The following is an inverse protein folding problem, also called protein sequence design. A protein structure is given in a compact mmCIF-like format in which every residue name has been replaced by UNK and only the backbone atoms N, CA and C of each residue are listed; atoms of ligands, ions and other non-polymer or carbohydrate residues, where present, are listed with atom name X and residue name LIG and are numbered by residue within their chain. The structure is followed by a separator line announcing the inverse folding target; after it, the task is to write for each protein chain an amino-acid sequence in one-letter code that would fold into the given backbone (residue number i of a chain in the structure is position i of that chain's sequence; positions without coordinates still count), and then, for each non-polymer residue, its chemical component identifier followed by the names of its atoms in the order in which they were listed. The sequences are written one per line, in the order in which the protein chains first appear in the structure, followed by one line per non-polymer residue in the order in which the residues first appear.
data_IF_988003729455
#
_entry.id   IF_988003729455
#
_cell.length_a   1.000
_cell.length_b   1.000
_cell.length_c   1.000
_cell.angle_alpha   90.00
_cell.angle_beta   90.00
_cell.angle_gamma   90.00
#
_symmetry.space_group_name_H-M   'P 1'
#
loop_
_entity.id
_entity.type
_entity.pdbx_description
1 polymer ?
#
# COMPACT_ATOMS: atom_id res chain seq x y z
N UNK A 1 29.55 -23.20 27.02
CA UNK A 1 27.75 -22.92 26.80
C UNK A 1 27.57 -22.94 25.15
N UNK A 2 26.87 -23.50 24.39
CA UNK A 2 26.74 -23.61 23.37
C UNK A 2 25.59 -22.92 22.73
N UNK A 3 26.03 -21.47 21.58
CA UNK A 3 24.97 -20.95 21.43
C UNK A 3 24.14 -21.66 20.04
N UNK A 4 22.97 -22.33 20.14
CA UNK A 4 22.25 -22.95 19.15
C UNK A 4 21.46 -21.94 18.54
N UNK A 5 21.50 -21.68 17.32
CA UNK A 5 20.14 -21.24 16.49
C UNK A 5 19.66 -21.93 16.01
N UNK A 6 18.52 -21.81 16.05
CA UNK A 6 16.99 -22.85 15.51
C UNK A 6 16.31 -21.71 14.64
N UNK A 7 16.47 -22.29 13.12
CA UNK A 7 15.41 -21.61 12.48
C UNK A 7 13.63 -21.96 12.99
N UNK A 8 13.44 -20.38 13.48
CA UNK A 8 11.73 -20.62 13.84
C UNK A 8 11.63 -20.58 11.75
N UNK A 9 10.88 -21.40 11.27
CA UNK A 9 9.80 -21.43 10.36
C UNK A 9 8.83 -20.35 10.95
N UNK A 10 8.61 -19.03 11.60
CA UNK A 10 7.22 -18.79 11.41
C UNK A 10 6.98 -18.56 10.15
N UNK A 11 5.42 -19.22 10.17
CA UNK A 11 4.88 -19.22 9.03
C UNK A 11 3.67 -18.39 8.82
N UNK A 12 4.18 -17.52 7.67
CA UNK A 12 3.76 -15.77 8.34
C UNK A 12 2.46 -16.14 7.59
N UNK A 13 1.22 -15.95 8.57
CA UNK A 13 -0.24 -15.76 8.11
C UNK A 13 -0.10 -14.57 7.22
N UNK A 14 -1.04 -15.27 6.03
CA UNK A 14 -1.38 -14.59 5.09
C UNK A 14 -2.33 -13.64 5.11
N UNK A 15 -2.84 -12.25 4.75
CA UNK A 15 -3.92 -11.70 5.08
C UNK A 15 -4.97 -12.34 4.17
N UNK A 16 -6.27 -11.71 4.71
CA UNK A 16 -7.28 -12.33 3.83
C UNK A 16 -7.61 -11.96 2.60
N UNK A 17 -8.55 -12.32 1.60
CA UNK A 17 -8.32 -12.10 0.41
C UNK A 17 -9.44 -11.12 0.12
N UNK A 18 -10.18 -10.99 -0.86
CA UNK A 18 -11.43 -10.39 -1.65
C UNK A 18 -11.07 -8.72 -1.27
N UNK A 19 -12.38 -8.14 -0.83
CA UNK A 19 -12.64 -6.74 -0.53
C UNK A 19 -11.89 -6.38 0.67
N UNK A 20 -11.17 -5.40 1.28
CA UNK A 20 -10.53 -5.74 2.85
C UNK A 20 -10.47 -3.98 2.93
N UNK A 21 -11.55 -3.14 4.24
CA UNK A 21 -10.91 -2.37 4.67
C UNK A 21 -10.00 -1.87 4.96
N UNK A 22 -9.15 -0.82 4.66
CA UNK A 22 -7.57 -0.56 4.84
C UNK A 22 -7.20 0.90 5.11
N UNK A 23 -6.34 1.51 5.64
CA UNK A 23 -5.61 2.90 5.56
C UNK A 23 -4.41 2.87 4.79
N UNK A 24 -4.32 3.92 4.11
CA UNK A 24 -2.64 4.43 3.91
C UNK A 24 -2.19 4.77 5.49
N UNK A 25 -1.17 4.27 5.34
CA UNK A 25 -0.56 4.49 6.75
C UNK A 25 1.02 5.17 6.01
N UNK A 26 1.58 5.15 5.17
CA UNK A 26 2.94 5.34 4.74
C UNK A 26 3.15 5.61 3.14
N UNK A 27 3.67 6.80 2.58
CA UNK A 27 4.39 6.68 1.30
C UNK A 27 5.82 6.81 0.94
N UNK A 28 6.43 5.81 0.60
CA UNK A 28 8.16 6.09 0.64
C UNK A 28 8.48 6.24 -0.54
N UNK A 29 9.61 7.13 -0.97
CA UNK A 29 10.11 7.72 -1.99
C UNK A 29 11.59 6.88 -2.18
N UNK A 30 10.93 5.60 -3.07
CA UNK A 30 12.32 4.39 -2.91
C UNK A 30 13.67 4.63 -4.40
N UNK A 31 13.19 6.49 -4.92
CA UNK A 31 14.40 6.88 -5.50
C UNK A 31 14.46 5.99 -7.35
N UNK A 32 15.35 5.99 -7.61
CA UNK A 32 15.85 5.21 -8.86
C UNK A 32 16.01 3.74 -8.18
N UNK A 33 14.91 2.97 -8.88
CA UNK A 33 15.51 1.11 -8.66
C UNK A 33 15.87 0.66 -10.27
N UNK A 34 16.61 0.00 -10.07
CA UNK A 34 17.28 -1.09 -11.04
C UNK A 34 16.09 -2.12 -11.49
N UNK A 35 15.54 -2.34 -12.80
CA UNK A 35 13.99 -3.17 -12.89
C UNK A 35 14.77 -3.85 -14.22
N UNK A 36 14.39 -5.03 -14.69
CA UNK A 36 14.52 -5.26 -15.86
C UNK A 36 14.37 -4.54 -17.34
N UNK A 37 13.69 -3.34 -17.03
CA UNK A 37 13.37 -2.94 -18.11
C UNK A 37 13.96 -1.43 -17.79
N UNK A 38 15.39 -1.43 -17.99
CA UNK A 38 15.74 -0.12 -16.92
C UNK A 38 15.69 0.54 -15.61
N UNK A 39 16.75 2.08 -15.31
CA UNK A 39 16.41 2.90 -14.19
C UNK A 39 14.62 2.98 -14.89
N UNK A 40 14.06 2.54 -13.63
CA UNK A 40 12.95 3.80 -13.14
C UNK A 40 12.75 4.27 -11.56
N UNK A 41 12.67 5.67 -11.39
CA UNK A 41 11.95 6.49 -10.60
C UNK A 41 10.96 5.58 -9.91
N UNK A 42 10.75 4.73 -8.22
CA UNK A 42 9.78 3.77 -7.97
C UNK A 42 9.46 4.53 -6.69
N UNK A 43 7.99 4.61 -6.35
CA UNK A 43 7.38 5.25 -5.17
C UNK A 43 6.65 3.76 -3.75
N UNK A 44 6.51 4.19 -3.09
CA UNK A 44 5.67 2.36 -2.54
C UNK A 44 4.60 3.52 -1.60
N UNK A 45 3.42 2.72 -1.59
CA UNK A 45 2.28 3.04 -0.55
C UNK A 45 2.20 1.83 0.24
N UNK A 46 1.87 2.64 1.23
CA UNK A 46 2.04 1.49 2.58
C UNK A 46 0.49 1.65 3.24
N UNK A 47 0.25 0.05 3.23
CA UNK A 47 -1.30 -0.12 3.49
C UNK A 47 -1.62 -0.88 5.17
N UNK A 48 -2.26 -0.62 6.11
CA UNK A 48 -2.87 -0.98 7.38
C UNK A 48 -4.03 -1.71 6.98
N UNK A 49 -4.40 -2.79 6.92
CA UNK A 49 -5.77 -3.62 7.22
C UNK A 49 -6.48 -3.53 8.47
N UNK A 50 -8.28 -3.72 8.29
CA UNK A 50 -8.66 -3.70 9.41
C UNK A 50 -8.12 -4.96 9.97
N UNK A 51 -8.17 -5.78 9.26
CA UNK A 51 -8.23 -7.21 9.46
C UNK A 51 -6.76 -7.31 10.32
N UNK A 52 -6.52 -8.05 11.61
CA UNK A 52 -5.51 -8.90 12.20
C UNK A 52 -5.19 -10.18 12.02
N UNK A 53 -3.78 -10.50 12.25
CA UNK A 53 -3.49 -12.00 12.28
C UNK A 53 -3.65 -12.58 13.80
N UNK A 54 -3.69 -13.86 13.64
CA UNK A 54 -3.85 -14.46 15.26
C UNK A 54 -2.95 -13.84 16.63
N UNK A 55 -2.18 -13.00 16.06
CA UNK A 55 -1.28 -12.00 16.83
C UNK A 55 -1.84 -10.83 17.30
N UNK A 56 -3.21 -10.48 16.45
CA UNK A 56 -3.89 -9.33 16.98
C UNK A 56 -2.93 -7.80 16.55
N UNK A 57 -2.15 -8.28 15.32
CA UNK A 57 -1.23 -7.00 14.68
C UNK A 57 -2.23 -6.92 13.41
N UNK A 58 -2.86 -5.58 12.89
CA UNK A 58 -2.65 -5.45 11.62
C UNK A 58 -1.77 -5.92 10.35
N UNK A 59 -2.56 -6.22 9.40
CA UNK A 59 -1.81 -6.51 8.57
C UNK A 59 -1.43 -5.56 7.77
N UNK A 60 0.02 -5.41 7.73
CA UNK A 60 0.81 -4.27 6.51
C UNK A 60 1.20 -4.78 5.39
N UNK A 61 0.66 -4.35 4.37
CA UNK A 61 0.69 -5.00 2.81
C UNK A 61 1.19 -3.47 1.96
N UNK A 62 1.92 -3.51 1.24
CA UNK A 62 2.62 -2.39 0.14
C UNK A 62 2.34 -2.68 -1.10
N UNK A 63 2.21 -1.34 -2.01
CA UNK A 63 1.89 -1.88 -3.59
C UNK A 63 2.97 -0.61 -4.17
N UNK A 64 4.06 -1.01 -5.04
CA UNK A 64 4.75 -0.46 -5.62
C UNK A 64 4.54 0.39 -7.10
N UNK A 65 4.94 1.34 -7.21
CA UNK A 65 4.42 2.06 -8.34
C UNK A 65 5.80 3.06 -9.04
N UNK A 66 5.98 2.94 -10.66
CA UNK A 66 6.77 4.13 -11.01
C UNK A 66 5.97 5.67 -10.71
N UNK A 67 6.68 6.32 -10.51
CA UNK A 67 6.51 7.87 -10.20
C UNK A 67 5.82 8.53 -11.46
N UNK A 68 5.01 8.54 -11.74
CA UNK A 68 3.93 8.99 -12.69
C UNK A 68 2.58 9.22 -12.44
N UNK A 69 1.93 10.27 -13.21
CA UNK A 69 0.86 10.63 -13.36
C UNK A 69 0.31 10.55 -14.68
N UNK A 70 1.14 9.70 -15.59
CA UNK A 70 0.53 9.91 -16.73
C UNK A 70 -0.52 9.08 -16.91
N UNK A 71 -1.26 8.96 -18.28
CA UNK A 71 -2.74 8.11 -17.99
C UNK A 71 -2.52 6.78 -18.00
N UNK A 72 -1.78 6.44 -18.63
CA UNK A 72 -0.98 4.73 -19.03
C UNK A 72 -0.10 4.26 -17.11
N UNK A 73 -0.52 5.54 -16.34
CA UNK A 73 0.43 4.49 -15.58
C UNK A 73 -0.49 4.03 -14.17
N UNK A 74 0.32 3.42 -13.62
CA UNK A 74 -0.68 2.49 -12.24
C UNK A 74 -0.73 3.07 -11.58
N UNK A 75 -0.40 3.79 -11.19
CA UNK A 75 -0.37 5.15 -10.00
C UNK A 75 -1.39 5.68 -10.65
N UNK A 76 -0.92 6.76 -11.09
CA UNK A 76 -2.54 7.48 -11.95
C UNK A 76 -3.96 6.71 -12.03
N UNK A 77 -4.15 5.55 -12.43
CA UNK A 77 -5.32 4.63 -12.60
C UNK A 77 -5.83 4.22 -11.12
N UNK A 78 -4.71 3.63 -10.36
CA UNK A 78 -5.17 3.35 -8.32
C UNK A 78 -5.79 5.00 -8.08
N UNK A 79 -5.12 5.99 -8.34
CA UNK A 79 -5.55 7.49 -7.29
C UNK A 79 -7.27 7.57 -8.12
N UNK A 80 -7.24 8.25 -9.46
CA UNK A 80 -8.40 8.31 -10.18
C UNK A 80 -9.46 7.40 -9.38
N UNK A 81 -9.05 6.01 -9.02
CA UNK A 81 -10.35 5.06 -8.77
C UNK A 81 -10.66 5.31 -7.14
N UNK A 82 -9.51 5.57 -5.95
CA UNK A 82 -9.43 6.22 -5.10
C UNK A 82 -10.01 7.23 -4.71
N UNK A 83 -9.65 7.92 -5.58
CA UNK A 83 -10.50 9.31 -5.75
C UNK A 83 -12.26 9.42 -5.65
N UNK A 84 -12.44 7.72 -6.47
CA UNK A 84 -13.63 8.53 -6.96
C UNK A 84 -13.95 9.14 -8.18
N UNK A 85 -12.70 10.49 -8.53
CA UNK A 85 -12.96 11.57 -9.32
C UNK A 85 -11.59 11.53 -9.77
N UNK A 86 -11.60 11.24 -11.42
CA UNK A 86 -10.42 11.84 -12.58
C UNK A 86 -9.43 13.19 -11.69
N UNK A 87 -8.59 13.05 -11.89
CA UNK A 87 -7.50 14.45 -11.70
C UNK A 87 -8.06 15.45 -12.79
N UNK A 88 -8.20 16.50 -12.99
CA UNK A 88 -8.50 17.61 -14.08
C UNK A 88 -6.85 17.66 -14.70
N UNK A 89 -6.88 18.31 -15.24
CA UNK A 89 -5.81 19.19 -16.53
C UNK A 89 -4.54 19.95 -15.54
N UNK A 90 -5.37 20.31 -14.68
CA UNK A 90 -5.05 21.49 -13.66
C UNK A 90 -4.07 20.93 -12.71
N UNK A 91 -5.09 19.82 -11.67
CA UNK A 91 -4.36 19.07 -10.49
C UNK A 91 -3.33 18.46 -11.13
N UNK A 92 -2.95 17.99 -12.92
CA UNK A 92 -1.92 17.66 -13.46
C UNK A 92 -0.80 18.65 -13.37
N UNK A 93 -1.07 19.85 -13.71
CA UNK A 93 0.04 20.49 -14.17
C UNK A 93 0.49 21.20 -12.43
N UNK A 94 -0.13 21.22 -11.65
CA UNK A 94 0.21 21.75 -10.37
C UNK A 94 1.22 20.16 -9.61
N UNK A 95 0.74 19.38 -10.34
CA UNK A 95 1.08 17.95 -9.38
C UNK A 95 0.45 17.59 -8.09
N UNK A 96 0.13 16.36 -7.83
CA UNK A 96 0.03 15.62 -6.31
C UNK A 96 0.77 15.32 -5.62
N UNK A 97 0.67 15.69 -4.41
CA UNK A 97 1.70 15.00 -2.96
C UNK A 97 0.64 14.45 -2.47
N UNK A 98 1.67 13.13 -2.79
CA UNK A 98 1.86 11.51 -2.07
C UNK A 98 1.40 11.89 -0.78
N UNK A 99 1.92 12.68 -0.14
CA UNK A 99 1.74 12.55 1.55
C UNK A 99 0.19 12.88 1.37
N UNK A 100 -0.47 13.23 0.77
CA UNK A 100 -2.09 14.05 0.86
C UNK A 100 -3.14 12.59 1.49
N UNK A 101 -2.26 11.58 1.02
CA UNK A 101 -3.20 10.43 0.75
C UNK A 101 -2.89 9.39 2.12
N UNK A 102 -2.00 9.40 2.77
CA UNK A 102 -1.54 9.21 3.98
C UNK A 102 -2.72 9.79 5.48
N UNK A 103 -2.79 8.63 5.85
CA UNK A 103 -4.35 8.33 6.53
C UNK A 103 -5.86 8.18 5.45
N UNK A 104 -5.80 8.60 4.52
CA UNK A 104 -6.79 7.97 4.15
C UNK A 104 -7.44 6.94 4.13
N UNK A 105 -8.51 6.25 4.38
CA UNK A 105 -9.62 5.12 4.13
C UNK A 105 -9.59 4.91 3.22
N UNK A 106 -9.51 3.51 2.26
CA UNK A 106 -9.61 2.78 1.39
C UNK A 106 -10.22 1.26 1.51
N UNK A 107 -10.84 1.06 0.28
CA UNK A 107 -11.29 -0.80 0.03
C UNK A 107 -10.16 -0.91 -0.96
N UNK A 108 -9.27 -2.00 -0.52
CA UNK A 108 -8.32 -2.85 -0.97
C UNK A 108 -8.69 -4.07 -1.57
N UNK A 109 -8.40 -4.06 -2.89
CA UNK A 109 -8.69 -5.82 -3.32
C UNK A 109 -7.81 -6.27 -3.67
N UNK A 110 -7.34 -7.47 -2.77
CA UNK A 110 -6.51 -8.46 -2.20
C UNK A 110 -6.79 -9.47 -2.65
N UNK A 111 -5.49 -10.14 -3.69
CA UNK A 111 -5.93 -11.57 -4.37
C UNK A 111 -4.27 -12.43 -4.02
N UNK A 112 -4.90 -13.88 -3.71
CA UNK A 112 -3.42 -14.66 -3.50
C UNK A 112 -2.56 -15.08 -4.80
N UNK A 113 -1.37 -14.57 -4.59
CA UNK A 113 -0.36 -14.91 -5.83
C UNK A 113 0.21 -16.14 -4.71
N UNK A 114 1.02 -17.33 -5.60
CA UNK A 114 2.08 -18.19 -5.35
C UNK A 114 2.10 -18.50 -3.54
N UNK A 115 2.81 -17.14 -3.16
CA UNK A 115 2.98 -17.12 -1.76
C UNK A 115 2.92 -16.13 -0.70
N UNK A 116 1.82 -15.04 -1.31
CA UNK A 116 1.51 -14.03 -1.20
C UNK A 116 0.43 -13.17 -1.58
N UNK A 117 -0.14 -12.40 -0.68
CA UNK A 117 -1.74 -11.74 -0.94
C UNK A 117 -0.84 -10.14 -1.52
N UNK A 118 -1.14 -10.01 -2.64
CA UNK A 118 -0.88 -8.57 -3.51
C UNK A 118 -2.48 -7.75 -4.04
N UNK A 119 -1.72 -6.55 -3.36
CA UNK A 119 -3.13 -5.13 -3.98
C UNK A 119 -3.58 -5.20 -4.84
N UNK A 120 -4.31 -5.72 -5.62
CA UNK A 120 -5.03 -5.76 -7.22
C UNK A 120 -5.62 -4.48 -7.77
N UNK A 121 -6.09 -3.93 -6.67
CA UNK A 121 -6.83 -2.10 -7.01
C UNK A 121 -7.06 -2.18 -5.73
N UNK A 122 -7.51 -0.84 -5.66
CA UNK A 122 -7.31 0.29 -4.83
C UNK A 122 -8.82 1.25 -4.94
N UNK A 123 -10.10 0.93 -4.19
CA UNK A 123 -11.34 1.85 -4.09
C UNK A 123 -11.60 2.81 -3.09
N UNK A 124 -12.38 3.49 -3.62
CA UNK A 124 -13.07 4.36 -2.42
C UNK A 124 -13.20 3.93 -1.33
N UNK A 125 -13.13 4.28 -0.12
CA UNK A 125 -14.17 3.70 1.13
C UNK A 125 -15.65 3.50 1.24
N UNK A 126 -15.86 2.38 1.43
CA UNK A 126 -17.47 2.27 1.65
C UNK A 126 -17.44 3.40 3.29
N UNK A 127 -18.32 4.48 2.87
CA UNK A 127 -19.35 5.20 4.32
C UNK A 127 -19.35 4.49 5.53
N UNK A 128 -20.12 3.73 5.50
CA UNK A 128 -20.52 2.89 6.42
C UNK A 128 -19.29 1.70 7.46
N UNK A 129 -18.07 1.43 6.46
CA UNK A 129 -16.93 0.82 7.00
C UNK A 129 -15.85 1.38 6.43
N UNK A 130 -15.23 2.68 7.78
CA UNK A 130 -14.09 3.79 7.52
C UNK A 130 -13.40 2.74 8.30
N UNK A 131 -12.42 2.36 7.79
CA UNK A 131 -10.89 1.83 8.80
C UNK A 131 -9.67 3.14 9.24
N UNK A 132 -9.89 3.25 10.22
CA UNK A 132 -8.50 4.60 10.28
C UNK A 132 -7.14 3.76 11.27
N UNK A 133 -6.47 4.37 10.34
CA UNK A 133 -4.83 3.77 11.00
C UNK A 133 -4.49 3.96 12.51
N UNK A 134 -4.03 2.98 12.97
CA UNK A 134 -4.12 2.57 14.33
C UNK A 134 -2.71 3.13 15.08
N UNK A 135 -2.22 3.78 14.20
CA UNK A 135 -0.68 4.03 14.88
C UNK A 135 0.23 3.32 15.28
N UNK A 136 0.33 2.32 14.83
CA UNK A 136 0.93 0.65 15.24
C UNK A 136 2.12 0.86 14.30
N UNK A 137 1.92 1.78 13.15
CA UNK A 137 2.99 1.50 11.87
C UNK A 137 3.52 2.59 12.24
N UNK A 138 4.83 2.75 12.35
CA UNK A 138 5.67 3.57 12.18
C UNK A 138 6.26 3.99 11.02
N UNK A 139 5.91 5.23 10.54
CA UNK A 139 6.49 5.81 9.24
C UNK A 139 7.88 6.05 8.76
N UNK A 140 8.06 4.93 7.57
CA UNK A 140 9.94 4.81 7.46
C UNK A 140 10.52 6.78 7.56
N UNK A 141 10.31 7.65 7.39
CA UNK A 141 10.49 8.72 7.44
C UNK A 141 10.88 9.45 9.40
N UNK A 142 10.13 8.83 10.05
CA UNK A 142 9.85 9.22 11.11
C UNK A 142 10.99 8.32 12.58
N UNK A 143 11.38 7.13 11.52
CA UNK A 143 11.74 6.13 12.34
C UNK A 143 14.11 6.69 12.55
#
# INVERSE_FOLDING_TARGET
MSLVIQLESKQKELAPTGLQPAAAVDVIDLGVQDTPFGEKHQVSIIFELEATSRDGEHFILSKRYSKSLHPKSNLRADLDRWRGQPFSDEDLQEGFDLNKIVGQPCMLYLEKRDNFIAIESILPTDPERVHRPTGQYTRVKDR
#
